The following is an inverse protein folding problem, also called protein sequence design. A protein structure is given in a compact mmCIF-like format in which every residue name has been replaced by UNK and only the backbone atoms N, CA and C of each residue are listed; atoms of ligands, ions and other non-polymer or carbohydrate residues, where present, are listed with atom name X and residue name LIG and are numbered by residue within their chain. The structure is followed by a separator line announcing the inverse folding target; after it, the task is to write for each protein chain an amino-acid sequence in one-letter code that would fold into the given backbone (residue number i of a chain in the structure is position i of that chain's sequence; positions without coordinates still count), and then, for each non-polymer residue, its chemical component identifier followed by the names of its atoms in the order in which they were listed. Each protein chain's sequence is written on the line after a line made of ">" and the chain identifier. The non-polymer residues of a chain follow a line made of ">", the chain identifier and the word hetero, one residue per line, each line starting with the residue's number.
data_IF_142084477537
#
_entry.id   IF_142084477537
#
_cell.length_a   1.000
_cell.length_b   1.000
_cell.length_c   1.000
_cell.angle_alpha   90.00
_cell.angle_beta   90.00
_cell.angle_gamma   90.00
#
_symmetry.space_group_name_H-M   'P 1'
#
loop_
_entity.id
_entity.type
_entity.pdbx_description
1 polymer ?
#
# COMPACT_ATOMS: atom_id res chain seq x y z
N UNK A 1 2.20 -15.28 3.00
CA UNK A 1 3.75 -15.45 2.79
C UNK A 1 5.03 -13.99 2.74
N UNK A 2 5.52 -14.04 3.22
CA UNK A 2 5.91 -12.54 2.12
C UNK A 2 7.79 -12.89 1.94
N UNK A 3 8.35 -11.78 0.94
CA UNK A 3 9.43 -12.57 0.43
C UNK A 3 10.10 -10.61 0.51
N UNK A 4 11.33 -10.69 0.23
CA UNK A 4 12.06 -9.73 -0.09
C UNK A 4 12.38 -9.86 -1.84
N UNK A 5 11.81 -9.23 -2.34
CA UNK A 5 12.49 -9.37 -3.73
C UNK A 5 14.04 -9.17 -4.47
N UNK A 6 14.78 -8.41 -3.93
CA UNK A 6 16.10 -8.24 -4.26
C UNK A 6 17.00 -8.85 -3.52
N UNK A 7 18.20 -9.43 -3.90
CA UNK A 7 19.62 -9.59 -3.17
C UNK A 7 19.38 -10.15 -2.54
N UNK A 8 18.75 -11.87 -1.83
CA UNK A 8 18.25 -11.97 -0.90
C UNK A 8 19.09 -13.57 -0.78
N UNK A 9 20.06 -14.25 -1.26
CA UNK A 9 20.35 -14.61 -0.88
C UNK A 9 21.42 -15.28 0.15
N UNK A 10 21.22 -14.56 1.22
CA UNK A 10 22.39 -14.38 2.09
C UNK A 10 21.69 -14.16 3.50
N UNK A 11 22.41 -15.12 3.93
CA UNK A 11 22.32 -15.97 5.21
C UNK A 11 22.16 -15.28 6.27
N UNK A 12 22.46 -13.87 6.74
CA UNK A 12 21.61 -13.21 7.38
C UNK A 12 20.32 -12.51 7.52
N UNK A 13 19.63 -13.41 8.76
CA UNK A 13 18.23 -13.02 8.73
C UNK A 13 17.95 -12.44 9.99
N UNK A 14 16.90 -11.65 10.14
CA UNK A 14 16.12 -10.94 10.95
C UNK A 14 14.69 -10.79 11.01
N UNK A 15 14.38 -10.62 12.07
CA UNK A 15 12.68 -10.39 12.30
C UNK A 15 12.07 -9.24 12.24
N UNK A 16 11.12 -8.92 11.62
CA UNK A 16 10.56 -7.69 11.07
C UNK A 16 9.24 -7.81 11.13
N UNK A 17 8.56 -6.72 11.73
CA UNK A 17 7.02 -5.94 11.99
C UNK A 17 6.89 -5.60 10.29
N UNK A 18 5.65 -6.17 9.29
CA UNK A 18 6.04 -5.57 8.31
C UNK A 18 4.57 -4.29 8.60
N UNK A 19 4.34 -3.44 8.63
CA UNK A 19 3.58 -2.33 8.74
C UNK A 19 3.35 -1.15 7.75
N UNK A 20 1.82 -0.83 7.50
CA UNK A 20 1.59 0.46 6.58
C UNK A 20 1.61 1.52 6.57
N UNK A 21 1.76 2.66 5.84
CA UNK A 21 1.93 4.10 6.55
C UNK A 21 0.31 4.45 6.76
N UNK A 22 -0.62 4.25 7.23
CA UNK A 22 -1.76 5.10 7.48
C UNK A 22 -1.55 5.28 8.75
N UNK A 23 -0.66 5.19 9.96
CA UNK A 23 -0.58 5.52 11.50
C UNK A 23 -1.74 5.20 12.38
N UNK A 24 -1.97 3.88 11.98
CA UNK A 24 -3.29 3.20 12.19
C UNK A 24 -2.70 1.86 12.98
N UNK A 25 -3.49 1.37 14.21
CA UNK A 25 -2.50 0.02 15.23
C UNK A 25 -3.43 -0.89 14.17
N UNK A 26 -4.20 -1.12 13.06
CA UNK A 26 -4.26 -2.48 12.75
C UNK A 26 -4.06 -2.57 11.20
N UNK A 27 -2.89 -1.28 10.80
CA UNK A 27 -1.97 -1.90 9.87
C UNK A 27 -0.81 -1.84 9.76
N UNK A 28 -1.00 -3.83 10.45
CA UNK A 28 0.14 -4.31 10.64
C UNK A 28 -0.04 -5.88 9.82
N UNK A 29 0.71 -6.22 8.49
CA UNK A 29 0.66 -7.07 8.22
C UNK A 29 0.90 -8.26 8.49
N UNK A 30 2.13 -8.03 9.73
CA UNK A 30 2.83 -9.30 9.59
C UNK A 30 3.75 -8.75 10.94
N UNK A 31 3.39 -9.83 11.99
CA UNK A 31 4.64 -9.49 13.00
C UNK A 31 5.59 -10.37 13.10
N UNK A 32 6.82 -9.86 13.70
CA UNK A 32 8.09 -11.08 13.62
C UNK A 32 8.45 -11.98 12.80
N UNK A 33 8.36 -11.73 11.48
CA UNK A 33 8.85 -12.40 10.26
C UNK A 33 10.16 -12.27 10.59
N UNK A 34 11.00 -13.55 9.91
CA UNK A 34 11.76 -13.77 9.32
C UNK A 34 12.37 -13.42 8.08
N UNK A 35 13.18 -12.68 8.09
CA UNK A 35 13.40 -12.15 6.57
C UNK A 35 14.77 -11.72 6.40
N UNK A 36 15.42 -11.98 5.19
CA UNK A 36 16.43 -11.51 4.68
C UNK A 36 16.98 -10.22 5.34
N UNK A 37 18.63 -9.72 5.59
CA UNK A 37 18.31 -8.12 6.34
C UNK A 37 18.02 -7.32 5.07
N UNK A 38 17.24 -6.92 5.84
CA UNK A 38 15.93 -5.34 4.86
C UNK A 38 16.47 -4.23 4.86
N UNK A 39 16.50 -3.14 3.84
CA UNK A 39 17.04 -2.18 3.80
C UNK A 39 16.14 -0.98 3.75
N UNK A 40 16.47 -0.03 3.83
CA UNK A 40 15.50 0.77 2.99
C UNK A 40 15.50 1.21 1.24
N UNK A 41 14.41 1.25 0.86
CA UNK A 41 14.16 0.61 -0.77
C UNK A 41 13.88 -0.49 -1.31
N UNK A 42 14.18 -1.94 -0.71
CA UNK A 42 14.31 -3.09 -0.67
C UNK A 42 12.33 -2.83 -0.85
N UNK A 43 12.10 -3.81 -1.86
CA UNK A 43 11.28 -4.32 -2.37
C UNK A 43 10.36 -5.60 -1.80
N UNK A 44 9.17 -5.28 -1.27
CA UNK A 44 8.77 -6.71 -0.07
C UNK A 44 7.23 -7.49 -1.17
N UNK A 45 7.72 -8.46 -1.10
CA UNK A 45 6.04 -8.79 -1.82
C UNK A 45 5.55 -10.00 -0.40
N UNK A 46 4.26 -9.88 -0.63
CA UNK A 46 2.98 -10.20 0.14
C UNK A 46 1.93 -11.12 -0.75
N UNK A 47 2.33 -12.46 -0.87
CA UNK A 47 1.44 -13.43 -1.07
C UNK A 47 0.10 -13.98 -0.61
N UNK A 48 -0.98 -13.98 -1.38
CA UNK A 48 -2.14 -14.39 -1.12
C UNK A 48 -2.74 -13.45 -0.74
N UNK A 49 -2.63 -12.04 -1.11
CA UNK A 49 -3.57 -11.01 -0.65
C UNK A 49 -5.00 -10.17 -1.60
N UNK A 50 -5.10 -11.30 -2.13
CA UNK A 50 -5.71 -10.25 -3.35
C UNK A 50 -7.34 -10.09 -2.96
N UNK A 51 -7.69 -11.49 -2.57
CA UNK A 51 -9.33 -11.59 -1.26
C UNK A 51 -9.62 -10.33 -1.47
N UNK A 52 -8.96 -10.29 -0.64
CA UNK A 52 -9.26 -9.08 1.01
C UNK A 52 -8.20 -7.79 1.24
N UNK A 53 -7.42 -7.79 0.76
CA UNK A 53 -6.67 -6.77 1.03
C UNK A 53 -6.99 -5.15 -0.10
N UNK A 54 -7.54 -5.57 -1.60
CA UNK A 54 -8.03 -4.47 -1.70
C UNK A 54 -9.13 -4.06 -1.67
N UNK A 55 -10.09 -4.75 -1.41
CA UNK A 55 -11.63 -4.81 -0.46
C UNK A 55 -11.32 -4.19 0.66
N UNK A 56 -10.38 -4.27 1.50
CA UNK A 56 -9.70 -3.89 2.83
C UNK A 56 -9.03 -2.53 3.10
N UNK A 57 -8.71 -2.22 1.70
CA UNK A 57 -8.06 -0.91 2.28
C UNK A 57 -9.17 0.31 2.13
N UNK A 58 -8.39 1.33 2.49
CA UNK A 58 -8.93 2.56 2.98
C UNK A 58 -8.09 3.82 2.72
N UNK A 59 -8.80 4.77 2.85
CA UNK A 59 -8.20 6.28 2.35
C UNK A 59 -7.88 6.88 4.40
N UNK A 60 -7.42 5.79 5.05
CA UNK A 60 -7.42 6.57 6.30
C UNK A 60 -6.18 7.35 6.16
N UNK A 61 -6.17 8.54 7.49
CA UNK A 61 -5.28 9.65 6.98
C UNK A 61 -5.13 10.07 5.76
N UNK A 62 -6.36 10.06 4.33
CA UNK A 62 -6.51 10.76 3.27
C UNK A 62 -5.27 10.09 2.53
N UNK A 63 -4.49 8.66 3.03
CA UNK A 63 -3.96 8.33 1.60
C UNK A 63 -4.59 7.68 0.52
N UNK A 64 -4.15 7.72 -0.37
CA UNK A 64 -4.62 7.20 -1.98
C UNK A 64 -4.32 6.03 -2.25
N UNK A 65 -5.09 5.11 -2.34
CA UNK A 65 -5.15 3.75 -2.41
C UNK A 65 -3.93 3.52 -3.79
N UNK A 66 -3.63 2.22 -3.79
CA UNK A 66 -2.50 1.88 -5.15
C UNK A 66 -3.14 1.71 -5.98
N UNK A 67 -2.46 1.53 -7.45
CA UNK A 67 -3.18 0.70 -8.48
C UNK A 67 -3.01 -0.78 -8.32
N UNK A 68 -4.06 -1.26 -9.07
CA UNK A 68 -3.84 -3.04 -9.23
C UNK A 68 -3.65 -3.53 -10.21
N UNK A 69 -2.85 -4.35 -10.67
CA UNK A 69 -2.45 -4.63 -11.68
C UNK A 69 -2.85 -6.22 -12.11
N UNK A 70 -3.35 -6.20 -13.17
CA UNK A 70 -3.18 -7.91 -13.66
C UNK A 70 -1.74 -8.21 -14.79
N UNK A 71 -0.92 -9.38 -14.00
CA UNK A 71 0.16 -9.74 -14.34
C UNK A 71 -0.06 -11.29 -15.22
N UNK A 72 -0.26 -11.37 -16.56
CA UNK A 72 -0.17 -12.05 -17.23
C UNK A 72 0.44 -12.36 -18.23
N UNK A 73 1.24 -13.78 -18.37
CA UNK A 73 1.88 -13.76 -19.74
C UNK A 73 3.50 -12.85 -20.01
N UNK A 74 3.66 -12.46 -19.08
CA UNK A 74 4.94 -11.52 -18.77
C UNK A 74 4.40 -10.12 -19.52
N UNK A 75 3.68 -10.14 -19.28
CA UNK A 75 3.19 -8.45 -19.23
C UNK A 75 2.14 -8.17 -17.83
N UNK A 76 2.36 -6.93 -17.69
CA UNK A 76 1.29 -6.10 -16.66
C UNK A 76 0.27 -4.91 -17.47
N UNK A 77 -0.95 -5.21 -16.64
CA UNK A 77 -1.61 -4.33 -17.49
C UNK A 77 -2.68 -3.30 -16.22
N UNK A 78 -2.88 -2.61 -16.22
CA UNK A 78 -3.91 -2.06 -15.04
C UNK A 78 -5.01 -1.93 -15.17
N UNK A 79 -5.47 -2.87 -13.65
CA UNK A 79 -7.15 -2.90 -13.73
C UNK A 79 -7.93 -2.10 -12.89
N UNK A 80 -6.93 -1.37 -11.93
CA UNK A 80 -7.57 -0.55 -11.19
C UNK A 80 -6.85 0.39 -11.19
N UNK A 81 -7.06 1.78 -11.26
CA UNK A 81 -5.83 3.05 -11.70
C UNK A 81 -5.33 3.64 -9.99
N UNK A 82 -4.46 3.75 -10.06
CA UNK A 82 -4.10 4.71 -8.46
C UNK A 82 -4.78 5.71 -8.18
N UNK A 83 -5.24 6.03 -7.08
CA UNK A 83 -5.78 7.05 -6.61
C UNK A 83 -4.69 8.47 -6.67
N UNK A 84 -5.31 9.84 -7.22
CA UNK A 84 -4.47 10.30 -6.68
C UNK A 84 -5.03 11.20 -5.37
N UNK A 85 -4.27 11.93 -4.60
CA UNK A 85 -4.82 13.20 -3.56
C UNK A 85 -6.42 13.80 -3.99
N UNK A 86 -6.52 14.27 -5.19
CA UNK A 86 -7.58 14.91 -5.95
C UNK A 86 -8.84 14.02 -6.14
N UNK A 87 -8.66 12.68 -6.18
CA UNK A 87 -9.48 11.72 -5.90
C UNK A 87 -10.79 11.46 -4.56
N UNK A 88 -9.70 12.55 -3.38
CA UNK A 88 -10.16 12.15 -2.27
C UNK A 88 -10.84 12.97 -1.82
N UNK A 89 -11.06 14.41 -2.83
CA UNK A 89 -11.43 15.55 -2.92
C UNK A 89 -13.03 15.73 -3.59
N UNK A 90 -13.12 14.45 -4.26
CA UNK A 90 -14.78 14.73 -5.08
C UNK A 90 -16.09 14.80 -4.02
N UNK A 91 -15.94 14.96 -3.16
CA UNK A 91 -16.85 14.74 -2.12
C UNK A 91 -16.99 16.01 -1.52
N UNK A 92 -15.69 16.72 -1.37
CA UNK A 92 -15.46 17.86 -0.33
C UNK A 92 -16.01 18.91 -0.96
N UNK A 93 -16.86 19.75 -0.23
CA UNK A 93 -17.70 21.03 -0.90
C UNK A 93 -17.43 22.32 -0.31
N UNK A 94 -17.09 23.20 -0.89
CA UNK A 94 -16.88 24.48 0.02
C UNK A 94 -18.47 25.30 0.57
N UNK A 95 -18.92 25.62 1.14
CA UNK A 95 -20.33 25.82 1.25
C UNK A 95 -19.93 27.52 1.21
N UNK A 96 -21.19 28.05 -0.07
CA UNK A 96 -21.56 29.08 -0.41
C UNK A 96 -20.74 30.39 0.07
N UNK A 97 -21.39 30.23 1.71
CA UNK A 97 -21.02 31.49 2.97
C UNK A 97 -19.73 31.94 2.91
N UNK A 98 -18.88 30.71 3.02
CA UNK A 98 -17.43 30.79 2.95
C UNK A 98 -16.47 31.01 1.50
N UNK A 99 -17.54 31.19 0.41
CA UNK A 99 -16.73 31.66 -1.08
C UNK A 99 -16.84 33.44 -1.12
N UNK A 100 -15.23 33.50 -0.69
CA UNK A 100 -15.25 35.52 -0.84
C UNK A 100 -15.86 35.48 -2.29
N UNK A 101 -16.70 36.67 -1.43
CA UNK A 101 -17.68 37.62 -2.90
C UNK A 101 -17.18 39.04 -2.59
N UNK A 102 -16.31 39.26 -3.67
CA UNK A 102 -16.26 40.89 -3.88
C UNK A 102 -16.46 41.43 -5.46
#
# INVERSE_FOLDING_TARGET
>A
IVRRLVGSEMCIRDRYTIAGKHCESGDVLFKEIELADCKTGDLICVFGTGAYNNSMSSNYNRIPRPAALLVFDGEAEIIQKRESPFDLLKYDVLPDRFIKQN
#
